data_IF_530120207069
#
_entry.id   IF_530120207069
#
_cell.length_a   1.000
_cell.length_b   1.000
_cell.length_c   1.000
_cell.angle_alpha   90.00
_cell.angle_beta   90.00
_cell.angle_gamma   90.00
#
_symmetry.space_group_name_H-M   'P 1'
#
loop_
_entity.id
_entity.type
_entity.pdbx_description
1 polymer ?
#
# COMPACT_ATOMS: atom_id res chain seq x y z
N UNK A 1 -41.28 49.74 20.25
CA UNK A 1 -40.54 49.21 20.93
C UNK A 1 -39.80 47.63 20.13
N UNK A 2 -38.97 47.77 19.06
CA UNK A 2 -38.42 46.60 18.63
C UNK A 2 -37.32 46.09 19.77
N UNK A 3 -37.42 45.09 20.63
CA UNK A 3 -36.44 44.46 21.26
C UNK A 3 -36.24 43.31 20.98
N UNK A 4 -35.52 43.40 19.10
CA UNK A 4 -35.05 42.25 18.61
C UNK A 4 -33.47 42.16 19.27
N UNK A 5 -32.96 41.41 20.30
CA UNK A 5 -31.95 41.37 20.74
C UNK A 5 -31.36 40.29 19.39
N UNK A 6 -30.77 41.36 18.43
CA UNK A 6 -29.61 40.73 17.73
C UNK A 6 -28.26 40.23 18.15
N UNK A 7 -28.43 39.09 18.53
CA UNK A 7 -27.25 38.38 18.20
C UNK A 7 -25.76 38.29 17.44
N UNK A 8 -24.65 39.40 17.78
CA UNK A 8 -23.65 39.29 17.15
C UNK A 8 -23.15 38.38 16.60
N UNK A 9 -23.26 38.19 15.01
CA UNK A 9 -22.57 36.95 14.64
C UNK A 9 -21.25 36.84 15.17
N UNK A 10 -21.02 35.18 15.72
CA UNK A 10 -19.12 35.07 16.27
C UNK A 10 -18.79 34.21 14.79
N UNK A 11 -18.01 35.00 14.36
CA UNK A 11 -17.07 34.15 13.25
C UNK A 11 -15.96 33.21 13.49
N UNK A 12 -16.20 32.24 12.81
CA UNK A 12 -14.78 30.99 13.18
C UNK A 12 -15.45 29.75 12.71
N UNK A 13 -14.36 28.69 13.04
CA UNK A 13 -14.66 27.03 12.31
C UNK A 13 -16.22 26.11 13.01
N UNK A 14 -16.99 26.37 11.86
CA UNK A 14 -18.41 25.55 12.54
C UNK A 14 -18.46 24.08 12.85
N UNK A 15 -17.54 23.22 11.98
CA UNK A 15 -17.23 22.36 11.73
C UNK A 15 -16.87 21.26 13.12
N UNK A 16 -17.55 20.77 13.72
CA UNK A 16 -16.91 19.89 14.56
C UNK A 16 -15.87 18.98 14.30
N UNK A 17 -15.69 18.35 13.32
CA UNK A 17 -14.61 17.58 12.77
C UNK A 17 -13.33 18.23 12.36
N UNK A 18 -13.08 19.52 12.71
CA UNK A 18 -12.27 20.31 12.20
C UNK A 18 -10.90 20.16 13.79
N UNK A 19 -9.77 20.73 13.60
CA UNK A 19 -8.92 20.64 14.75
C UNK A 19 -8.86 21.63 15.38
N UNK A 20 -9.81 23.08 14.52
CA UNK A 20 -10.18 24.08 15.29
C UNK A 20 -11.52 24.51 15.43
N UNK A 21 -11.94 23.48 15.71
CA UNK A 21 -13.59 23.98 16.10
C UNK A 21 -13.74 24.88 16.76
N UNK A 22 -14.94 25.52 16.68
CA UNK A 22 -15.07 26.81 17.30
C UNK A 22 -17.04 26.56 17.78
N UNK A 23 -17.32 26.18 19.08
CA UNK A 23 -18.80 25.89 19.33
C UNK A 23 -19.22 26.92 19.81
N UNK A 24 -18.94 28.24 19.73
CA UNK A 24 -19.80 29.40 20.00
C UNK A 24 -19.50 29.92 18.57
N UNK A 25 -18.73 29.69 17.37
CA UNK A 25 -19.38 30.22 16.34
C UNK A 25 -20.69 29.85 15.34
N UNK A 26 -21.10 30.58 14.85
CA UNK A 26 -22.46 30.98 14.54
C UNK A 26 -22.03 31.09 12.86
N UNK A 27 -21.16 31.72 12.27
CA UNK A 27 -20.63 31.55 10.98
C UNK A 27 -19.82 31.13 10.57
N UNK A 28 -19.34 30.21 9.63
CA UNK A 28 -17.90 29.67 9.03
C UNK A 28 -17.14 30.71 8.75
N UNK A 29 -16.08 31.07 9.01
CA UNK A 29 -15.52 31.93 8.52
C UNK A 29 -14.21 31.25 7.45
N UNK A 30 -14.35 30.08 7.20
CA UNK A 30 -13.33 29.17 6.12
C UNK A 30 -11.97 29.19 6.86
N UNK A 31 -11.87 29.66 8.40
CA UNK A 31 -10.54 28.75 8.81
C UNK A 31 -10.75 27.36 9.62
N UNK A 32 -11.58 26.96 8.76
CA UNK A 32 -11.25 25.18 9.85
C UNK A 32 -9.92 24.13 8.93
N UNK A 33 -9.50 23.80 9.86
CA UNK A 33 -8.51 23.03 9.55
C UNK A 33 -8.25 22.09 10.04
N UNK A 34 -7.85 21.10 9.40
CA UNK A 34 -8.40 19.48 9.05
C UNK A 34 -6.66 18.91 9.21
N UNK A 35 -6.13 17.48 9.53
CA UNK A 35 -5.51 16.73 9.81
C UNK A 35 -5.08 16.09 8.39
N UNK A 36 -4.42 16.36 7.61
CA UNK A 36 -4.21 15.25 6.08
C UNK A 36 -4.21 13.96 6.65
N UNK A 37 -5.06 13.17 5.21
CA UNK A 37 -4.98 11.60 5.46
C UNK A 37 -3.42 11.32 5.29
N UNK A 38 -3.28 10.39 5.99
CA UNK A 38 -1.54 9.61 5.63
C UNK A 38 -1.85 8.08 5.30
N UNK A 39 -1.29 7.73 4.07
CA UNK A 39 -1.53 6.75 3.21
C UNK A 39 0.02 5.98 3.61
N UNK A 40 0.59 5.50 3.95
CA UNK A 40 2.09 4.76 3.89
C UNK A 40 1.93 3.42 3.31
N UNK A 41 2.56 3.11 2.04
CA UNK A 41 2.52 1.94 1.37
C UNK A 41 4.27 1.46 1.45
N UNK A 42 4.73 0.63 1.47
CA UNK A 42 5.93 -0.04 0.84
C UNK A 42 6.18 -0.81 -0.60
N UNK A 43 6.97 -0.28 -0.80
CA UNK A 43 7.75 -1.23 -2.45
C UNK A 43 8.71 -1.99 -1.73
N UNK A 44 8.39 -3.85 -2.02
CA UNK A 44 9.13 -4.74 -1.63
C UNK A 44 10.84 -4.66 -2.00
N UNK A 45 10.75 -4.38 -3.62
CA UNK A 45 11.97 -3.88 -4.61
C UNK A 45 12.28 -2.92 -4.22
N UNK A 46 13.09 -2.51 -3.38
CA UNK A 46 13.38 -0.82 -3.51
C UNK A 46 14.81 -0.09 -4.49
N UNK A 47 15.02 -1.53 -5.51
CA UNK A 47 16.31 -1.07 -6.41
C UNK A 47 15.38 -0.17 -7.36
N UNK A 48 15.83 1.09 -7.94
CA UNK A 48 15.79 1.64 -8.92
C UNK A 48 14.55 2.46 -8.72
N UNK A 49 13.61 2.37 -7.53
CA UNK A 49 12.63 3.05 -7.38
C UNK A 49 12.91 4.52 -6.99
N UNK A 50 12.32 5.28 -7.85
CA UNK A 50 12.62 6.78 -7.99
C UNK A 50 11.15 7.45 -7.89
N UNK A 51 9.96 7.34 -7.84
CA UNK A 51 8.44 7.13 -7.48
C UNK A 51 7.34 6.92 -7.38
N UNK A 52 6.72 6.85 -6.18
CA UNK A 52 5.91 6.30 -5.57
C UNK A 52 4.11 7.13 -5.81
N UNK A 53 3.81 6.77 -6.57
CA UNK A 53 1.90 7.70 -6.92
C UNK A 53 0.53 6.84 -6.66
N UNK A 54 -0.23 7.49 -6.75
CA UNK A 54 -1.61 7.08 -6.93
C UNK A 54 -2.23 7.36 -7.82
N UNK A 55 -2.74 6.39 -8.41
CA UNK A 55 -4.01 6.26 -9.34
C UNK A 55 -5.63 5.95 -9.06
N UNK A 56 -6.28 6.29 -9.60
CA UNK A 56 -7.72 5.78 -9.63
C UNK A 56 -9.15 6.80 -9.90
N UNK A 57 -10.32 6.98 -10.25
CA UNK A 57 -10.96 7.28 -10.62
C UNK A 57 -10.96 9.08 -10.16
N UNK A 58 -10.40 9.42 -8.99
CA UNK A 58 -10.21 10.75 -8.54
C UNK A 58 -9.11 11.49 -9.47
N UNK A 59 -8.60 11.00 -10.57
CA UNK A 59 -7.48 11.23 -11.03
C UNK A 59 -7.32 10.53 -12.22
N UNK A 60 -8.60 10.09 -12.90
CA UNK A 60 -8.52 9.47 -14.48
C UNK A 60 -8.02 8.09 -14.57
N UNK A 61 -7.76 7.12 -13.78
CA UNK A 61 -6.63 6.00 -13.71
C UNK A 61 -5.16 6.70 -14.59
N UNK A 62 -5.04 7.95 -14.78
CA UNK A 62 -3.70 8.58 -15.01
C UNK A 62 -2.70 7.72 -13.85
N UNK A 63 -1.80 7.10 -14.57
CA UNK A 63 -0.23 6.68 -14.07
C UNK A 63 0.44 8.00 -13.09
N UNK A 64 0.02 8.78 -14.03
CA UNK A 64 1.03 10.29 -13.80
C UNK A 64 -0.07 11.55 -12.69
N UNK A 65 -1.38 10.82 -12.94
CA UNK A 65 -2.26 12.13 -12.50
C UNK A 65 -2.48 12.10 -10.87
N UNK A 66 -2.28 11.10 -9.82
CA UNK A 66 -2.36 11.05 -8.75
C UNK A 66 -0.97 11.72 -7.92
N UNK A 67 -1.20 11.82 -6.15
CA UNK A 67 -0.11 12.50 -5.67
C UNK A 67 1.06 11.50 -5.46
N UNK A 68 2.19 12.25 -5.33
CA UNK A 68 3.26 11.77 -5.07
C UNK A 68 3.61 11.31 -3.91
N UNK A 69 3.69 10.42 -3.46
CA UNK A 69 4.32 9.72 -1.93
C UNK A 69 5.71 10.19 -1.54
N UNK A 70 5.66 11.14 -0.60
CA UNK A 70 7.22 10.98 0.24
C UNK A 70 7.91 9.69 0.71
N UNK A 71 9.35 9.30 0.06
CA UNK A 71 9.95 8.15 0.55
C UNK A 71 10.84 8.67 2.30
N UNK A 72 10.74 7.51 2.74
CA UNK A 72 10.97 7.31 4.30
C UNK A 72 12.39 6.89 3.94
N UNK A 73 12.83 6.60 2.93
CA UNK A 73 14.16 5.78 3.09
C UNK A 73 14.71 4.38 3.51
N UNK A 74 13.03 3.75 3.91
CA UNK A 74 13.35 2.42 4.09
C UNK A 74 12.52 1.63 3.28
N UNK A 75 12.03 1.76 2.47
CA UNK A 75 10.99 1.55 1.24
C UNK A 75 9.98 1.56 1.53
N UNK A 76 9.38 2.27 2.51
CA UNK A 76 7.98 2.82 2.66
C UNK A 76 8.02 4.40 2.21
N UNK A 77 6.80 4.74 1.92
CA UNK A 77 6.20 5.59 1.20
C UNK A 77 5.08 6.52 1.68
N UNK A 78 4.91 7.89 2.06
CA UNK A 78 4.22 8.70 2.61
C UNK A 78 3.39 9.36 1.65
N UNK A 79 1.71 8.84 1.66
CA UNK A 79 1.01 9.91 0.58
C UNK A 79 0.55 11.11 2.07
N UNK A 80 0.23 12.25 1.55
CA UNK A 80 -0.57 12.69 2.67
C UNK A 80 -1.64 13.67 1.59
N UNK A 81 -2.59 13.43 1.82
CA UNK A 81 -3.96 13.78 0.78
C UNK A 81 -4.39 15.02 1.95
N UNK A 82 -5.02 16.22 1.42
CA UNK A 82 -5.63 17.27 2.29
C UNK A 82 -6.62 16.52 2.74
N UNK A 83 -7.02 17.23 4.31
CA UNK A 83 -8.10 16.69 4.79
C UNK A 83 -9.36 18.31 4.60
N UNK A 84 -10.68 17.54 5.02
CA UNK A 84 -11.27 16.55 4.87
C UNK A 84 -11.50 15.16 3.90
N UNK A 85 -11.02 14.26 3.68
CA UNK A 85 -11.77 13.52 3.03
C UNK A 85 -12.63 12.95 2.75
N UNK A 86 -13.55 13.44 2.07
CA UNK A 86 -15.26 13.58 2.29
C UNK A 86 -16.10 12.31 1.88
N UNK A 87 -15.48 11.50 0.80
CA UNK A 87 -15.60 10.30 0.15
C UNK A 87 -14.97 9.60 -0.37
N UNK A 88 -15.54 7.77 -0.18
CA UNK A 88 -14.64 7.18 -0.38
C UNK A 88 -13.43 6.93 -1.79
N UNK A 89 -12.64 6.86 -1.47
CA UNK A 89 -11.04 6.67 -2.32
C UNK A 89 -10.93 5.62 -2.82
N UNK A 90 -11.11 4.80 -4.56
CA UNK A 90 -10.71 3.63 -4.32
C UNK A 90 -9.27 4.24 -5.46
N UNK A 91 -8.68 3.31 -5.42
CA UNK A 91 -6.90 3.70 -5.75
C UNK A 91 -6.19 2.28 -6.09
N UNK A 92 -5.18 2.40 -6.88
CA UNK A 92 -4.16 1.63 -7.01
C UNK A 92 -2.75 2.37 -7.03
N UNK A 93 -1.46 1.67 -6.65
CA UNK A 93 -0.30 2.02 -6.42
C UNK A 93 0.51 2.08 -7.69
N UNK A 94 1.42 3.46 -7.78
CA UNK A 94 2.14 2.85 -9.29
C UNK A 94 3.69 3.03 -8.87
N UNK A 95 4.42 2.80 -9.28
CA UNK A 95 5.63 2.47 -9.16
C UNK A 95 6.29 3.13 -10.49
N UNK A 96 7.48 4.04 -10.28
CA UNK A 96 8.06 4.50 -11.48
C UNK A 96 6.96 4.32 -12.98
N UNK A 97 6.02 4.81 -12.75
CA UNK A 97 5.03 4.70 -14.18
C UNK A 97 3.86 3.50 -14.09
N UNK A 98 4.68 2.77 -13.64
CA UNK A 98 3.85 1.22 -13.80
C UNK A 98 3.33 0.76 -12.43
N UNK A 99 1.65 0.79 -13.31
CA UNK A 99 0.52 0.42 -11.79
C UNK A 99 1.09 -1.07 -11.35
N UNK A 100 0.18 -1.36 -10.30
CA UNK A 100 0.33 -2.59 -9.82
C UNK A 100 -0.43 -3.06 -10.57
N UNK A 101 -0.74 -4.47 -10.40
CA UNK A 101 -1.77 -5.77 -11.08
C UNK A 101 -2.01 -6.63 -10.03
N UNK A 102 -2.81 -6.00 -9.49
CA UNK A 102 -4.19 -7.12 -8.20
C UNK A 102 -4.61 -7.84 -8.70
N UNK A 103 -4.81 -8.36 -9.73
CA UNK A 103 -5.78 -9.70 -10.32
C UNK A 103 -4.51 -10.42 -10.28
N UNK A 104 -3.27 -10.05 -10.66
CA UNK A 104 -2.70 -11.31 -11.32
C UNK A 104 -1.83 -11.52 -9.87
N UNK A 105 -1.92 -11.06 -8.83
CA UNK A 105 -1.33 -11.12 -7.42
C UNK A 105 -2.57 -12.08 -6.90
N UNK A 106 -3.73 -11.85 -7.09
CA UNK A 106 -4.54 -12.35 -5.66
C UNK A 106 -5.15 -13.39 -6.87
N UNK A 107 -5.18 -13.72 -7.96
CA UNK A 107 -4.93 -15.14 -8.78
C UNK A 107 -3.69 -16.11 -8.62
N UNK A 108 -2.27 -15.70 -8.20
CA UNK A 108 -1.36 -16.77 -7.85
C UNK A 108 -1.58 -16.60 -6.37
N UNK A 109 -1.49 -15.95 -5.96
CA UNK A 109 -1.55 -15.83 -3.76
C UNK A 109 -2.64 -16.16 -3.36
N UNK A 110 -3.90 -16.52 -4.01
CA UNK A 110 -5.70 -16.73 -3.70
C UNK A 110 -5.99 -15.41 -2.88
N UNK A 111 -5.02 -14.10 -1.94
CA UNK A 111 -4.98 -13.48 -1.23
C UNK A 111 -5.76 -11.86 -2.05
N UNK A 112 -7.12 -12.01 -1.76
CA UNK A 112 -7.79 -10.77 -1.95
C UNK A 112 -8.32 -9.60 -0.85
N UNK A 113 -7.95 -9.72 0.11
CA UNK A 113 -7.80 -9.14 1.06
C UNK A 113 -8.03 -7.45 1.07
N UNK A 114 -6.83 -7.21 -0.05
CA UNK A 114 -6.42 -5.32 0.15
C UNK A 114 -7.25 -4.68 -1.35
N UNK A 115 -7.97 -5.73 -1.84
CA UNK A 115 -8.90 -5.16 -3.10
C UNK A 115 -10.57 -5.60 -2.48
N UNK A 116 -10.70 -4.78 -1.83
CA UNK A 116 -12.84 -4.66 -2.10
C UNK A 116 -13.41 -4.30 -3.25
N UNK A 117 -12.84 -3.46 -4.04
CA UNK A 117 -13.44 -3.34 -5.05
C UNK A 117 -12.79 -3.85 -5.97
N UNK A 118 -13.35 -5.32 -6.49
CA UNK A 118 -13.14 -6.33 -7.64
C UNK A 118 -13.82 -7.34 -8.22
N UNK A 119 -14.21 -7.92 -9.16
CA UNK A 119 -14.29 -8.88 -10.17
C UNK A 119 -14.06 -10.44 -9.91
N UNK A 120 -12.78 -10.42 -9.09
CA UNK A 120 -11.40 -11.44 -9.39
C UNK A 120 -10.95 -11.73 -10.46
N UNK A 121 -11.23 -10.91 -11.90
CA UNK A 121 -10.95 -11.64 -13.14
C UNK A 121 -10.08 -10.15 -13.74
N UNK A 122 -11.04 -8.86 -14.12
CA UNK A 122 -10.43 -7.68 -15.11
C UNK A 122 -9.73 -6.91 -13.97
N UNK A 123 -10.80 -6.57 -12.96
CA UNK A 123 -10.06 -5.26 -11.47
C UNK A 123 -9.92 -6.08 -10.40
N UNK A 124 -8.64 -5.42 -9.87
CA UNK A 124 -8.77 -5.60 -8.59
C UNK A 124 -8.14 -4.39 -7.85
N UNK A 125 -9.14 -3.64 -6.98
CA UNK A 125 -8.88 -2.21 -6.51
C UNK A 125 -8.63 -1.83 -5.27
N UNK A 126 -7.94 -1.33 -4.43
CA UNK A 126 -7.91 -0.90 -2.55
C UNK A 126 -8.73 0.34 -2.51
N UNK A 127 -9.45 0.08 -1.65
CA UNK A 127 -10.68 1.32 -1.22
C UNK A 127 -10.20 1.81 0.34
N UNK A 128 -10.40 2.96 0.24
CA UNK A 128 -9.82 3.75 1.30
C UNK A 128 -11.46 4.45 1.58
N UNK A 129 -12.11 3.94 3.02
CA UNK A 129 -13.47 4.21 3.31
C UNK A 129 -13.72 5.96 3.89
N UNK A 130 -14.23 7.05 4.03
CA UNK A 130 -14.68 7.54 4.65
C UNK A 130 -14.55 7.23 6.51
N UNK A 131 -13.76 7.90 7.16
CA UNK A 131 -13.92 8.13 8.77
C UNK A 131 -12.93 6.58 8.99
N UNK A 132 -11.83 5.90 7.81
CA UNK A 132 -10.79 4.49 8.81
C UNK A 132 -9.23 5.23 9.05
N UNK A 133 -9.39 6.63 8.90
CA UNK A 133 -8.16 7.07 9.15
C UNK A 133 -7.08 6.73 8.45
N UNK A 134 -5.79 7.06 8.63
CA UNK A 134 -4.49 6.81 8.37
C UNK A 134 -4.04 5.31 8.34
N UNK A 135 -3.73 4.67 7.26
CA UNK A 135 -3.37 3.74 6.82
C UNK A 135 -2.15 3.32 6.52
N UNK A 136 -1.64 2.15 7.16
CA UNK A 136 -0.44 1.55 7.10
C UNK A 136 -0.59 0.05 6.50
N UNK A 137 0.89 -0.72 6.33
CA UNK A 137 0.33 -1.98 5.31
C UNK A 137 0.40 -2.30 4.57
N UNK A 138 0.38 -1.43 3.50
CA UNK A 138 -0.22 -1.47 1.89
C UNK A 138 1.38 -2.20 1.44
N UNK A 139 0.97 -3.29 0.41
CA UNK A 139 2.07 -3.46 -0.08
C UNK A 139 2.25 -3.13 -1.75
N UNK A 140 2.84 -2.82 -2.14
CA UNK A 140 3.03 -2.63 -4.02
C UNK A 140 2.72 -3.88 -4.88
N UNK A 141 1.68 -4.23 -5.57
CA UNK A 141 1.37 -5.27 -6.58
C UNK A 141 0.94 -6.70 -5.51
N UNK A 142 1.11 -6.56 -3.94
CA UNK A 142 0.73 -7.15 -3.48
C UNK A 142 -0.03 -7.10 -2.20
N UNK A 143 -1.40 -8.47 -2.01
CA UNK A 143 -2.43 -8.06 -0.56
C UNK A 143 -1.17 -8.62 0.53
N UNK A 144 -0.66 -9.35 0.57
CA UNK A 144 0.73 -9.88 1.25
C UNK A 144 1.95 -9.08 1.58
N UNK A 145 2.48 -9.56 2.68
CA UNK A 145 3.71 -8.67 3.38
C UNK A 145 4.59 -9.01 2.34
N UNK A 146 5.61 -8.51 2.35
CA UNK A 146 7.03 -8.47 1.75
C UNK A 146 7.65 -9.80 2.17
N UNK A 147 7.62 -10.70 1.34
CA UNK A 147 8.72 -12.01 1.70
C UNK A 147 9.81 -11.26 1.14
N UNK A 148 10.82 -10.83 2.58
CA UNK A 148 12.16 -10.83 2.05
C UNK A 148 13.03 -12.38 1.83
N UNK A 149 13.52 -12.28 -0.10
CA UNK A 149 14.34 -13.38 -0.32
C UNK A 149 15.17 -13.82 0.32
N UNK A 150 15.31 -14.89 1.12
CA UNK A 150 16.52 -15.61 1.68
C UNK A 150 17.21 -16.44 0.84
N UNK A 151 18.37 -16.50 -0.44
CA UNK A 151 18.87 -17.01 -1.20
C UNK A 151 19.55 -18.06 -0.83
N UNK A 152 19.36 -19.11 -1.40
CA UNK A 152 19.88 -20.57 -0.83
C UNK A 152 19.51 -21.67 -1.53
N UNK A 153 20.20 -22.75 -0.95
CA UNK A 153 19.17 -24.34 -1.51
C UNK A 153 18.25 -24.50 -1.36
N UNK A 154 16.86 -24.31 -2.13
CA UNK A 154 15.50 -25.19 -1.26
C UNK A 154 15.37 -26.48 -1.75
N UNK A 155 16.21 -27.54 -2.84
CA UNK A 155 16.10 -28.32 -2.22
C UNK A 155 16.19 -29.13 -1.32
N UNK A 156 15.54 -30.07 -0.72
CA UNK A 156 15.70 -30.68 0.39
C UNK A 156 16.44 -31.86 0.85
N UNK A 157 17.02 -32.52 -0.80
CA UNK A 157 17.63 -33.81 -1.24
C UNK A 157 18.95 -33.17 -1.36
N UNK A 158 19.22 -31.98 -1.30
CA UNK A 158 20.86 -31.38 -1.15
C UNK A 158 21.81 -31.57 0.13
N UNK A 159 23.08 -31.74 -0.30
CA UNK A 159 23.61 -31.44 1.19
C UNK A 159 24.00 -30.28 2.20
N UNK A 160 23.54 -29.10 1.04
CA UNK A 160 23.64 -27.91 1.60
C UNK A 160 22.09 -27.72 1.88
N UNK A 161 21.08 -28.18 1.89
CA UNK A 161 19.88 -27.42 1.98
C UNK A 161 19.71 -26.71 3.57
N UNK A 162 18.98 -25.40 2.73
CA UNK A 162 18.32 -24.33 3.59
C UNK A 162 17.32 -24.30 4.07
N UNK A 163 16.34 -25.12 5.27
CA UNK A 163 15.26 -24.40 5.66
C UNK A 163 14.71 -23.60 5.44
N UNK A 164 15.47 -21.68 5.78
CA UNK A 164 15.06 -20.83 6.09
C UNK A 164 14.96 -20.20 3.97
N UNK A 165 15.86 -21.02 3.08
CA UNK A 165 16.08 -20.38 1.83
C UNK A 165 14.34 -20.19 1.20
N UNK A 166 14.05 -18.99 0.90
CA UNK A 166 12.83 -18.91 0.16
C UNK A 166 13.25 -18.31 -1.11
N UNK A 167 14.06 -18.27 -1.84
CA UNK A 167 14.70 -18.69 -2.98
C UNK A 167 15.97 -19.65 -3.52
N UNK A 168 15.91 -20.39 -4.58
CA UNK A 168 17.42 -20.81 -4.96
C UNK A 168 17.79 -20.29 -5.65
N UNK A 169 18.98 -20.09 -5.30
CA UNK A 169 20.31 -19.20 -5.68
C UNK A 169 21.59 -19.94 -6.79
N UNK A 170 20.88 -21.30 -6.65
CA UNK A 170 21.93 -22.69 -7.45
C UNK A 170 22.93 -23.02 -6.72
N UNK A 171 23.20 -22.80 -5.27
CA UNK A 171 24.22 -23.25 -4.85
C UNK A 171 24.04 -24.84 -4.30
N UNK A 172 22.94 -25.32 -4.67
CA UNK A 172 22.53 -26.45 -3.88
C UNK A 172 23.76 -27.55 -4.59
N UNK A 173 24.10 -28.24 -3.76
CA UNK A 173 25.27 -29.64 -3.89
C UNK A 173 24.56 -30.71 -3.39
N UNK A 174 24.85 -31.58 -4.20
CA UNK A 174 24.62 -33.31 -4.24
C UNK A 174 25.86 -34.30 -4.17
N UNK A 175 25.52 -35.29 -2.60
CA UNK A 175 26.76 -36.46 -2.84
C UNK A 175 27.10 -37.14 -4.23
N UNK A 176 28.50 -37.05 -4.16
CA UNK A 176 28.73 -37.74 -5.68
C UNK A 176 28.37 -39.13 -5.47
N UNK A 177 27.54 -39.80 -6.30
CA UNK A 177 27.21 -41.40 -6.24
C UNK A 177 28.44 -41.55 -6.87
N UNK A 178 29.29 -42.13 -6.05
CA UNK A 178 30.50 -43.08 -6.19
C UNK A 178 30.06 -44.29 -7.11
N UNK A 179 30.09 -44.27 -8.33
CA UNK A 179 29.77 -45.64 -9.41
C UNK A 179 30.52 -46.78 -8.58
N UNK A 180 29.76 -47.57 -8.25
CA UNK A 180 30.00 -49.09 -8.01
C UNK A 180 30.49 -49.78 -9.08
N UNK A 181 32.23 -50.24 -8.63
CA UNK A 181 32.77 -50.98 -9.39
C UNK A 181 32.10 -52.22 -9.69
N UNK A 182 31.08 -52.18 -9.68
CA UNK A 182 30.89 -53.94 -9.79
C UNK A 182 32.10 -54.89 -10.36
N UNK A 183 32.77 -55.43 -9.43
CA UNK A 183 33.74 -56.51 -9.53
C UNK A 183 33.22 -57.78 -10.60
N UNK A 184 33.55 -57.90 -11.66
CA UNK A 184 33.38 -58.95 -12.38
C UNK A 184 34.31 -59.78 -11.76
N UNK A 185 34.03 -60.98 -11.45
CA UNK A 185 34.56 -62.29 -10.59
C UNK A 185 34.65 -62.84 -11.89
N UNK A 186 35.59 -63.47 -12.03
CA UNK A 186 36.31 -64.80 -12.53
C UNK A 186 35.72 -66.03 -12.45
#
# INVERSE_FOLDING_TARGET
>A
TLTGNSVLPVFGCTDPFANNYDSKATVDDGSCAYDPLLITATVCDTVGVTSVRFTGPWWNWDPNGGPVGTSNGDGTWTFSLPGPVTANMEYLLVVNGVQENLVASGTSSGNWSCTPVTDYWSYANRLWTVGSGNVTGIYYGSCDTCVVAVPGCTDSTATNYDPLATQDDSSCTYPVQCCNTSSYGS
#
